data_IF_786871234821
#
_entry.id   IF_786871234821
#
_cell.length_a   1.000
_cell.length_b   1.000
_cell.length_c   1.000
_cell.angle_alpha   90.00
_cell.angle_beta   90.00
_cell.angle_gamma   90.00
#
_symmetry.space_group_name_H-M   'P 1'
#
loop_
_entity.id
_entity.type
_entity.pdbx_description
1 polymer ?
#
# COMPACT_ATOMS: atom_id res chain seq x y z
N UNK A 1 -32.02 -7.90 90.18
CA UNK A 1 -32.42 -8.49 88.92
C UNK A 1 -31.18 -9.18 88.64
N UNK A 2 -31.20 -11.00 88.82
CA UNK A 2 -30.25 -11.79 88.15
C UNK A 2 -29.71 -11.65 87.05
N UNK A 3 -28.31 -11.09 86.54
CA UNK A 3 -27.94 -11.49 85.16
C UNK A 3 -27.97 -12.61 84.41
N UNK A 4 -28.76 -13.87 85.49
CA UNK A 4 -28.95 -15.16 84.61
C UNK A 4 -29.95 -15.28 84.32
N UNK A 5 -31.14 -14.18 84.17
CA UNK A 5 -32.40 -14.76 83.94
C UNK A 5 -32.23 -14.37 81.91
N UNK A 6 -31.55 -13.68 81.53
CA UNK A 6 -31.09 -13.45 80.24
C UNK A 6 -30.62 -14.50 79.22
N UNK A 7 -29.91 -15.53 79.82
CA UNK A 7 -29.18 -16.24 78.95
C UNK A 7 -29.86 -17.64 78.95
N UNK A 8 -31.48 -17.91 79.64
CA UNK A 8 -32.27 -19.06 79.56
C UNK A 8 -33.22 -19.65 78.49
N UNK A 9 -33.43 -18.63 77.59
CA UNK A 9 -34.08 -19.31 76.01
C UNK A 9 -32.78 -19.29 75.41
N UNK A 10 -31.88 -19.57 75.43
CA UNK A 10 -30.46 -20.73 74.04
C UNK A 10 -30.95 -21.85 73.88
N UNK A 11 -31.82 -21.69 72.88
CA UNK A 11 -31.81 -23.10 72.14
C UNK A 11 -30.12 -23.97 72.27
N UNK A 12 -29.81 -25.30 72.62
CA UNK A 12 -28.65 -25.48 72.52
C UNK A 12 -28.23 -25.65 71.08
N UNK A 13 -27.55 -25.07 70.37
CA UNK A 13 -27.01 -25.06 68.77
C UNK A 13 -26.54 -26.27 67.90
N UNK A 14 -27.31 -26.84 67.24
CA UNK A 14 -27.09 -28.04 67.34
C UNK A 14 -25.92 -28.04 66.16
N UNK A 15 -24.84 -28.16 66.71
CA UNK A 15 -23.66 -28.12 65.46
C UNK A 15 -23.60 -28.51 64.48
N UNK A 16 -23.73 -30.23 64.28
CA UNK A 16 -24.47 -31.36 63.39
C UNK A 16 -24.98 -31.32 62.59
N UNK A 17 -26.56 -30.29 62.61
CA UNK A 17 -27.25 -30.34 61.70
C UNK A 17 -26.59 -28.58 61.17
N UNK A 18 -26.13 -27.39 61.72
CA UNK A 18 -25.32 -26.47 61.09
C UNK A 18 -23.93 -26.98 60.23
N UNK A 19 -23.07 -28.11 60.73
CA UNK A 19 -22.23 -28.82 59.68
C UNK A 19 -22.86 -29.33 58.39
N UNK A 20 -23.98 -30.37 58.48
CA UNK A 20 -24.83 -30.58 57.32
C UNK A 20 -25.22 -29.58 56.35
N UNK A 21 -25.91 -28.19 56.99
CA UNK A 21 -26.84 -27.84 56.42
C UNK A 21 -25.24 -26.75 55.69
N UNK A 22 -23.97 -26.58 56.40
CA UNK A 22 -22.97 -25.82 55.63
C UNK A 22 -22.30 -26.30 54.73
N UNK A 23 -22.20 -28.07 54.95
CA UNK A 23 -21.97 -29.20 53.95
C UNK A 23 -22.67 -29.08 52.45
N UNK A 24 -23.71 -29.17 52.92
CA UNK A 24 -24.96 -29.27 51.96
C UNK A 24 -24.86 -27.68 51.10
N UNK A 25 -24.60 -26.88 51.55
CA UNK A 25 -24.46 -25.45 50.64
C UNK A 25 -23.04 -25.40 49.90
N UNK A 26 -22.20 -25.78 50.66
CA UNK A 26 -20.83 -25.86 49.73
C UNK A 26 -21.22 -26.81 49.02
N UNK A 27 -21.81 -28.20 48.96
CA UNK A 27 -21.65 -28.44 48.23
C UNK A 27 -22.64 -28.26 46.61
N UNK A 28 -23.82 -27.46 47.19
CA UNK A 28 -24.69 -26.77 46.57
C UNK A 28 -23.97 -25.36 45.26
N UNK A 29 -23.13 -25.08 45.89
CA UNK A 29 -21.87 -23.90 45.92
C UNK A 29 -21.50 -24.48 44.74
N UNK A 30 -20.37 -25.62 44.98
CA UNK A 30 -19.77 -26.07 44.10
C UNK A 30 -20.27 -26.68 42.49
N UNK A 31 -21.51 -27.01 42.83
CA UNK A 31 -22.29 -27.69 41.53
C UNK A 31 -23.02 -26.25 40.76
N UNK A 32 -23.58 -25.17 41.49
CA UNK A 32 -23.52 -23.74 40.78
C UNK A 32 -21.83 -23.45 40.12
N UNK A 33 -21.41 -23.31 40.70
CA UNK A 33 -19.74 -23.17 40.09
C UNK A 33 -19.37 -24.32 39.02
N UNK A 34 -19.79 -24.91 38.61
CA UNK A 34 -19.80 -26.42 37.63
C UNK A 34 -20.37 -26.17 36.51
N UNK A 35 -21.81 -25.90 36.85
CA UNK A 35 -22.70 -25.43 35.58
C UNK A 35 -22.03 -24.15 35.03
N UNK A 36 -21.20 -22.92 35.77
CA UNK A 36 -21.19 -21.74 35.76
C UNK A 36 -19.89 -22.13 34.44
N UNK A 37 -18.86 -22.51 35.00
CA UNK A 37 -17.92 -23.09 34.43
C UNK A 37 -18.23 -24.17 32.66
N UNK A 38 -19.30 -25.11 32.87
CA UNK A 38 -19.49 -25.42 32.17
C UNK A 38 -20.61 -24.92 31.00
N UNK A 39 -21.23 -23.90 31.08
CA UNK A 39 -21.91 -22.42 30.71
C UNK A 39 -20.95 -21.87 30.07
N UNK A 40 -20.02 -21.48 30.83
CA UNK A 40 -19.05 -20.44 29.71
C UNK A 40 -18.17 -21.24 29.38
N UNK A 41 -18.06 -22.22 28.95
CA UNK A 41 -16.82 -23.14 28.39
C UNK A 41 -18.09 -23.57 26.70
N UNK A 42 -19.07 -23.96 27.01
CA UNK A 42 -19.85 -24.03 26.30
C UNK A 42 -20.35 -22.86 24.92
N UNK A 43 -20.32 -21.56 25.79
CA UNK A 43 -20.38 -20.03 25.23
C UNK A 43 -18.92 -20.33 24.68
N UNK A 44 -17.72 -20.50 24.91
CA UNK A 44 -16.69 -20.04 24.09
C UNK A 44 -16.15 -21.00 22.95
N UNK A 45 -17.05 -22.60 23.24
CA UNK A 45 -16.74 -22.97 22.06
C UNK A 45 -17.54 -22.70 20.49
N UNK A 46 -18.71 -22.45 21.31
CA UNK A 46 -20.42 -21.58 20.41
C UNK A 46 -19.40 -20.50 19.57
N UNK A 47 -18.68 -19.52 20.11
CA UNK A 47 -18.10 -18.53 19.68
C UNK A 47 -16.83 -18.95 18.65
N UNK A 48 -16.32 -19.64 19.47
CA UNK A 48 -15.09 -20.17 18.20
C UNK A 48 -15.53 -21.00 16.99
N UNK A 49 -16.82 -21.37 17.28
CA UNK A 49 -17.22 -22.34 16.19
C UNK A 49 -17.54 -21.46 15.03
N UNK A 50 -18.18 -20.70 15.44
CA UNK A 50 -18.93 -19.46 14.45
C UNK A 50 -17.66 -18.61 13.97
N UNK A 51 -16.93 -18.64 14.71
CA UNK A 51 -15.23 -18.09 13.99
C UNK A 51 -14.46 -19.05 12.91
N UNK A 52 -14.67 -19.87 13.07
CA UNK A 52 -14.37 -20.88 12.26
C UNK A 52 -15.01 -20.91 11.12
N UNK A 53 -15.92 -20.37 10.84
CA UNK A 53 -16.95 -20.58 9.83
C UNK A 53 -16.70 -19.26 9.06
N UNK A 54 -16.60 -18.26 9.89
CA UNK A 54 -16.36 -17.32 9.30
C UNK A 54 -15.18 -16.83 8.55
N UNK A 55 -13.84 -17.57 9.47
CA UNK A 55 -12.90 -18.02 8.69
C UNK A 55 -12.93 -18.87 7.39
N UNK A 56 -13.22 -19.99 7.27
CA UNK A 56 -13.28 -20.83 6.34
C UNK A 56 -14.38 -20.27 5.51
N UNK A 57 -15.09 -19.51 5.27
CA UNK A 57 -15.89 -18.31 4.48
C UNK A 57 -15.21 -17.68 3.54
N UNK A 58 -14.33 -16.73 4.55
CA UNK A 58 -13.28 -15.97 3.86
C UNK A 58 -12.51 -17.11 3.08
N UNK A 59 -12.06 -17.78 3.64
CA UNK A 59 -10.94 -18.49 2.64
C UNK A 59 -11.60 -19.44 1.66
N UNK A 60 -12.33 -19.65 1.64
CA UNK A 60 -13.38 -20.21 0.04
C UNK A 60 -13.55 -19.37 -0.52
N UNK A 61 -13.71 -18.43 -0.56
CA UNK A 61 -13.93 -16.81 -1.48
C UNK A 61 -12.64 -16.99 -1.89
N UNK A 62 -11.85 -16.70 -1.38
CA UNK A 62 -10.05 -16.26 -1.95
C UNK A 62 -9.42 -17.25 -2.80
N UNK A 63 -9.99 -18.71 -1.96
CA UNK A 63 -9.77 -19.81 -3.14
C UNK A 63 -10.36 -19.87 -4.47
N UNK A 64 -11.52 -19.72 -4.45
CA UNK A 64 -12.63 -18.69 -5.62
C UNK A 64 -11.61 -18.14 -6.45
N UNK A 65 -11.61 -17.04 -5.79
CA UNK A 65 -10.26 -15.79 -6.68
C UNK A 65 -9.25 -16.34 -7.24
N UNK A 66 -8.61 -17.19 -6.38
CA UNK A 66 -7.07 -17.68 -6.67
C UNK A 66 -7.70 -18.27 -8.13
N UNK A 67 -8.78 -19.22 -8.13
CA UNK A 67 -8.62 -20.12 -9.31
C UNK A 67 -9.34 -19.37 -10.13
N UNK A 68 -9.94 -18.31 -10.16
CA UNK A 68 -10.25 -17.48 -11.09
C UNK A 68 -9.16 -17.01 -11.77
N UNK A 69 -7.93 -16.11 -10.87
CA UNK A 69 -6.74 -15.81 -11.50
C UNK A 69 -5.70 -16.93 -12.46
N UNK A 70 -5.87 -17.68 -11.87
CA UNK A 70 -4.67 -19.16 -12.70
C UNK A 70 -5.62 -19.20 -13.62
N UNK A 71 -6.37 -19.49 -14.17
CA UNK A 71 -7.59 -19.64 -15.35
C UNK A 71 -7.08 -18.40 -16.34
N UNK A 72 -6.83 -16.97 -15.30
CA UNK A 72 -7.02 -16.08 -16.33
C UNK A 72 -5.39 -15.94 -17.01
N UNK A 73 -4.30 -16.25 -16.11
CA UNK A 73 -3.00 -16.27 -16.31
C UNK A 73 -2.85 -17.56 -17.34
N UNK A 74 -3.47 -18.61 -16.99
CA UNK A 74 -3.07 -19.90 -17.90
C UNK A 74 -3.76 -19.13 -19.58
N UNK A 75 -4.53 -18.83 -19.66
CA UNK A 75 -5.43 -18.36 -20.82
C UNK A 75 -4.32 -17.32 -21.16
N UNK A 76 -4.01 -16.17 -20.59
CA UNK A 76 -2.96 -15.23 -21.40
C UNK A 76 -1.74 -15.90 -21.95
N UNK A 77 -1.21 -16.83 -21.50
CA UNK A 77 0.11 -17.67 -21.56
C UNK A 77 -0.22 -18.47 -22.95
N UNK A 78 -2.08 -18.82 -23.33
CA UNK A 78 -1.81 -19.49 -24.03
C UNK A 78 -2.14 -18.65 -25.34
N UNK A 79 -1.98 -17.23 -25.02
CA UNK A 79 -2.50 -16.85 -26.03
C UNK A 79 -1.33 -16.54 -27.39
N UNK A 80 -2.03 -16.48 -28.35
CA UNK A 80 -1.12 -16.59 -29.70
C UNK A 80 0.33 -15.71 -29.92
N UNK A 81 -0.10 -14.13 -29.15
CA UNK A 81 0.84 -13.28 -28.70
C UNK A 81 2.20 -13.38 -27.93
N UNK A 82 2.30 -14.36 -27.11
CA UNK A 82 2.63 -14.89 -26.27
C UNK A 82 3.82 -16.45 -26.80
N UNK A 83 3.02 -17.25 -28.17
CA UNK A 83 3.55 -18.38 -28.39
C UNK A 83 4.73 -18.25 -28.35
N UNK A 84 5.49 -17.24 -28.76
CA UNK A 84 7.09 -16.97 -29.26
C UNK A 84 7.75 -17.43 -28.03
N UNK A 85 7.65 -17.37 -26.55
CA UNK A 85 8.35 -17.59 -25.58
C UNK A 85 8.25 -18.97 -25.38
N UNK A 86 7.71 -19.72 -25.85
CA UNK A 86 7.31 -21.68 -26.10
C UNK A 86 8.30 -21.48 -27.00
N UNK A 87 8.48 -20.51 -28.48
CA UNK A 87 9.28 -21.50 -28.96
C UNK A 87 10.82 -20.84 -28.66
N UNK A 88 11.19 -19.84 -27.66
CA UNK A 88 12.70 -19.85 -26.98
C UNK A 88 13.38 -21.13 -26.91
N UNK A 89 14.46 -21.93 -26.91
CA UNK A 89 14.70 -23.29 -26.82
C UNK A 89 15.24 -23.35 -25.80
N UNK A 90 15.56 -22.19 -24.59
CA UNK A 90 15.83 -22.86 -23.47
C UNK A 90 14.57 -23.34 -23.15
N UNK A 91 13.36 -22.83 -23.23
CA UNK A 91 12.22 -22.87 -22.61
C UNK A 91 11.57 -24.23 -23.32
N UNK A 92 11.87 -24.52 -24.77
CA UNK A 92 11.66 -25.74 -25.47
C UNK A 92 12.26 -27.18 -24.32
N UNK A 93 13.75 -26.59 -24.45
CA UNK A 93 14.35 -27.97 -23.13
C UNK A 93 14.22 -28.14 -22.16
N UNK A 94 14.19 -26.96 -21.37
CA UNK A 94 12.97 -26.81 -20.13
C UNK A 94 11.66 -27.75 -19.89
N UNK A 95 11.00 -27.47 -20.83
CA UNK A 95 9.48 -27.94 -20.80
C UNK A 95 9.46 -29.71 -21.26
N UNK A 96 10.61 -30.03 -22.20
CA UNK A 96 10.86 -31.24 -22.55
C UNK A 96 11.09 -31.87 -21.66
N UNK A 97 12.17 -31.35 -20.65
CA UNK A 97 13.04 -31.95 -19.30
C UNK A 97 11.92 -32.33 -18.66
N UNK A 98 11.27 -31.30 -17.78
CA UNK A 98 10.05 -31.88 -17.19
C UNK A 98 8.93 -32.45 -17.50
N UNK A 99 8.62 -32.88 -18.60
CA UNK A 99 8.01 -33.99 -19.00
C UNK A 99 8.65 -34.84 -19.38
N UNK A 100 9.59 -35.21 -19.39
CA UNK A 100 10.62 -36.49 -18.87
C UNK A 100 10.55 -36.47 -17.75
N UNK A 101 10.80 -35.76 -16.53
CA UNK A 101 10.82 -36.00 -15.12
C UNK A 101 9.54 -36.25 -14.76
N UNK A 102 7.77 -35.93 -15.24
CA UNK A 102 6.87 -36.49 -14.96
C UNK A 102 6.47 -37.49 -15.16
N UNK A 103 7.12 -38.38 -16.78
CA UNK A 103 7.20 -39.31 -16.69
C UNK A 103 7.59 -40.50 -16.15
N UNK A 104 8.86 -40.32 -15.85
CA UNK A 104 9.89 -40.74 -14.66
C UNK A 104 9.23 -40.97 -13.39
N UNK A 105 8.63 -39.77 -12.84
CA UNK A 105 7.89 -39.85 -11.76
C UNK A 105 6.20 -40.80 -11.63
N UNK A 106 5.52 -40.63 -12.68
CA UNK A 106 4.81 -41.57 -12.90
C UNK A 106 4.88 -42.80 -13.29
N UNK A 107 6.30 -43.22 -13.78
CA UNK A 107 6.60 -44.84 -13.92
C UNK A 107 7.55 -45.27 -12.55
N UNK A 108 7.75 -44.74 -11.88
CA UNK A 108 8.61 -44.79 -10.80
C UNK A 108 7.91 -44.94 -9.49
N UNK A 109 6.89 -44.14 -9.16
CA UNK A 109 6.01 -44.30 -8.41
C UNK A 109 4.49 -44.27 -8.20
N UNK A 110 3.60 -43.53 -9.45
CA UNK A 110 2.68 -43.66 -9.40
C UNK A 110 2.10 -45.38 -9.51
N UNK A 111 2.85 -45.72 -10.50
CA UNK A 111 2.07 -47.05 -11.14
C UNK A 111 2.57 -48.68 -10.24
N UNK A 112 3.87 -48.21 -9.58
CA UNK A 112 3.85 -48.97 -8.25
C UNK A 112 2.92 -49.39 -7.37
N UNK A 113 2.42 -47.94 -7.10
CA UNK A 113 1.60 -47.86 -5.86
C UNK A 113 0.15 -47.72 -6.34
N UNK A 114 -0.29 -47.77 -8.07
CA UNK A 114 -1.59 -48.36 -8.33
C UNK A 114 -1.66 -49.62 -8.50
N UNK A 115 -0.81 -50.37 -8.81
CA UNK A 115 0.00 -51.58 -8.90
C UNK A 115 -0.43 -52.11 -7.80
N UNK A 116 0.15 -51.56 -6.72
CA UNK A 116 0.12 -52.51 -4.95
C UNK A 116 -1.61 -52.55 -4.66
N UNK A 117 -2.04 -50.98 -5.32
CA UNK A 117 -3.35 -50.92 -4.99
C UNK A 117 -4.02 -52.56 -5.25
N UNK A 118 -4.28 -52.77 -6.57
CA UNK A 118 -4.84 -53.60 -7.63
C UNK A 118 -4.43 -54.87 -6.98
N UNK A 119 -3.21 -54.95 -7.08
CA UNK A 119 -2.81 -56.48 -6.29
C UNK A 119 -3.68 -56.88 -5.01
N UNK A 120 -3.56 -55.50 -3.73
CA UNK A 120 -4.16 -55.30 -2.14
C UNK A 120 -5.95 -55.86 -2.49
N UNK A 121 -6.62 -55.47 -3.57
CA UNK A 121 -7.68 -55.57 -4.19
C UNK A 121 -7.80 -57.35 -4.32
N UNK A 122 -7.17 -57.29 -5.55
CA UNK A 122 -7.44 -58.77 -5.94
C UNK A 122 -6.71 -59.95 -4.79
N UNK A 123 -6.06 -59.41 -3.74
CA UNK A 123 -5.59 -60.46 -2.30
C UNK A 123 -7.04 -60.00 -1.30
N UNK A 124 -7.69 -59.00 -1.70
CA UNK A 124 -9.05 -59.17 -0.84
C UNK A 124 -10.28 -59.97 -1.17
N UNK A 125 -10.13 -59.86 -2.48
CA UNK A 125 -11.13 -60.73 -2.99
C UNK A 125 -10.77 -61.86 -2.89
N UNK A 126 -10.07 -62.24 -3.04
CA UNK A 126 -9.23 -63.89 -3.47
C UNK A 126 -9.69 -64.42 -1.72
N UNK A 127 -9.26 -63.67 -0.39
CA UNK A 127 -9.26 -63.69 0.59
C UNK A 127 -10.73 -63.90 1.20
N UNK A 128 -11.45 -63.57 1.00
CA UNK A 128 -13.19 -63.22 1.23
C UNK A 128 -13.70 -65.19 0.60
N UNK A 129 -13.12 -65.27 -0.67
CA UNK A 129 -13.39 -66.48 -1.30
C UNK A 129 -12.73 -67.94 -1.22
N UNK A 130 -12.14 -67.93 0.36
CA UNK A 130 -11.54 -69.20 0.50
C UNK A 130 -10.38 -69.44 -0.40
N UNK A 131 -9.46 -69.32 -1.62
CA UNK A 131 -8.94 -69.40 -2.53
C UNK A 131 -7.01 -68.79 -1.50
N UNK A 132 -6.23 -70.09 -1.62
CA UNK A 132 -4.82 -69.52 -1.34
C UNK A 132 -4.08 -68.79 -1.63
N UNK A 133 -3.85 -67.50 -0.95
CA UNK A 133 -3.33 -66.35 -1.06
C UNK A 133 -1.35 -66.44 -1.30
N UNK A 134 -0.73 -65.88 -2.04
CA UNK A 134 0.38 -66.04 -2.18
C UNK A 134 1.10 -65.34 -1.13
N UNK A 135 2.72 -65.76 -0.77
CA UNK A 135 3.22 -65.26 0.46
C UNK A 135 3.15 -63.05 0.12
N UNK A 136 2.91 -62.81 1.38
CA UNK A 136 3.16 -61.40 1.58
C UNK A 136 4.86 -61.01 1.21
N UNK A 137 5.44 -61.30 1.26
CA UNK A 137 6.83 -60.91 1.07
C UNK A 137 7.58 -60.39 0.08
N UNK A 138 6.96 -60.47 -1.49
CA UNK A 138 7.06 -59.67 -2.04
C UNK A 138 6.55 -58.30 -2.53
N UNK A 139 5.33 -58.15 -2.01
CA UNK A 139 4.86 -57.19 -1.86
C UNK A 139 5.46 -56.08 -0.79
N UNK A 140 5.73 -56.76 0.74
CA UNK A 140 6.84 -55.88 1.98
C UNK A 140 8.03 -55.86 1.17
N UNK A 141 8.76 -56.02 0.04
CA UNK A 141 9.68 -56.00 -0.76
C UNK A 141 9.46 -54.50 -1.74
N UNK A 142 8.20 -54.24 -2.66
CA UNK A 142 7.52 -53.43 -3.29
C UNK A 142 7.23 -52.16 -2.67
N UNK A 143 7.26 -52.13 -1.27
CA UNK A 143 6.63 -51.04 -0.22
C UNK A 143 8.07 -50.56 0.17
N UNK A 144 9.22 -51.65 0.35
CA UNK A 144 10.32 -51.13 1.12
C UNK A 144 10.73 -50.39 -0.08
N UNK A 145 11.33 -50.21 -1.18
CA UNK A 145 11.77 -49.93 -2.73
C UNK A 145 10.82 -48.89 -3.09
N UNK A 146 9.59 -48.68 -2.64
CA UNK A 146 8.75 -47.39 -2.88
C UNK A 146 9.28 -46.58 -1.86
N UNK A 147 9.56 -46.90 -0.22
CA UNK A 147 10.05 -45.61 0.01
C UNK A 147 11.28 -45.21 0.24
N UNK A 148 12.27 -45.84 -0.29
CA UNK A 148 13.57 -45.67 -0.35
C UNK A 148 13.21 -44.63 -1.77
N UNK A 149 12.24 -44.75 -2.91
CA UNK A 149 12.18 -44.26 -4.16
C UNK A 149 11.79 -42.41 -3.62
N UNK A 150 10.73 -42.49 -2.36
CA UNK A 150 10.32 -41.65 -1.92
C UNK A 150 11.04 -40.87 -1.39
N UNK A 151 11.89 -41.20 -0.91
CA UNK A 151 13.33 -41.18 0.25
C UNK A 151 13.83 -40.50 -0.72
N UNK A 152 14.62 -40.48 -1.61
CA UNK A 152 15.59 -39.79 -2.86
C UNK A 152 14.70 -38.33 -3.43
N UNK A 153 13.64 -39.23 -3.65
CA UNK A 153 12.73 -37.24 -4.03
C UNK A 153 12.67 -36.41 -3.62
N UNK A 154 12.41 -36.91 -2.00
CA UNK A 154 12.75 -35.98 -0.93
C UNK A 154 13.85 -35.04 -0.86
N UNK A 155 14.62 -35.95 -0.87
CA UNK A 155 16.23 -35.16 -1.12
C UNK A 155 16.45 -34.43 -2.34
N UNK A 156 15.89 -34.90 -3.21
CA UNK A 156 16.29 -34.10 -4.67
C UNK A 156 15.46 -32.61 -4.84
N UNK A 157 13.82 -32.96 -4.33
CA UNK A 157 13.52 -31.25 -3.83
C UNK A 157 13.53 -30.68 -3.04
N UNK A 158 14.42 -30.90 -1.92
CA UNK A 158 15.01 -30.20 -1.09
C UNK A 158 16.31 -29.46 -1.84
N UNK A 159 17.09 -30.06 -2.41
CA UNK A 159 18.34 -29.48 -3.20
C UNK A 159 17.37 -29.08 -4.00
N UNK A 160 16.53 -29.09 -4.64
CA UNK A 160 16.34 -27.57 -6.15
C UNK A 160 15.27 -26.83 -5.32
N UNK A 161 14.66 -27.25 -4.35
CA UNK A 161 14.22 -25.82 -3.47
C UNK A 161 15.47 -24.84 -2.90
N UNK A 162 16.28 -26.01 -2.56
CA UNK A 162 17.60 -24.51 -2.76
C UNK A 162 18.31 -23.78 -3.37
N UNK A 163 18.24 -24.22 -4.54
CA UNK A 163 18.48 -24.02 -5.81
C UNK A 163 17.56 -22.66 -6.29
N UNK A 164 16.42 -22.68 -6.36
CA UNK A 164 15.84 -22.09 -7.20
C UNK A 164 15.55 -21.00 -5.99
N UNK A 165 15.73 -21.15 -4.74
CA UNK A 165 15.87 -19.60 -4.11
C UNK A 165 16.65 -18.83 -4.21
N UNK A 166 18.09 -19.21 -4.98
CA UNK A 166 19.24 -18.06 -5.52
C UNK A 166 18.83 -17.44 -6.92
N UNK A 167 17.87 -18.66 -7.34
CA UNK A 167 17.65 -17.44 -8.51
C UNK A 167 16.17 -16.57 -8.59
N UNK A 168 15.63 -16.47 -8.02
CA UNK A 168 14.38 -15.43 -7.83
C UNK A 168 15.39 -14.35 -7.59
N UNK A 169 16.68 -13.49 -6.85
CA UNK A 169 16.92 -12.45 -6.72
C UNK A 169 17.08 -11.21 -8.20
N UNK A 170 16.09 -11.87 -9.03
CA UNK A 170 15.83 -10.88 -10.44
C UNK A 170 15.28 -9.44 -9.27
N UNK A 171 16.21 -8.62 -8.68
CA UNK A 171 15.75 -7.34 -8.38
C UNK A 171 14.60 -6.40 -9.56
N UNK A 172 13.35 -6.54 -9.19
CA UNK A 172 12.46 -5.59 -9.31
C UNK A 172 12.89 -4.66 -9.18
N UNK A 173 13.00 -3.68 -9.69
CA UNK A 173 13.09 -2.36 -9.15
C UNK A 173 12.36 -1.97 -7.81
N UNK A 174 12.39 -2.16 -6.66
CA UNK A 174 11.16 -1.92 -5.40
C UNK A 174 10.04 -0.96 -5.83
N UNK A 175 9.22 -1.16 -5.90
CA UNK A 175 7.88 0.02 -6.18
C UNK A 175 8.14 0.92 -4.88
N UNK A 176 8.79 0.70 -4.18
CA UNK A 176 8.66 1.54 -3.23
C UNK A 176 10.09 2.94 -3.52
N UNK A 177 10.51 2.46 -3.66
CA UNK A 177 12.13 3.43 -4.52
C UNK A 177 10.88 4.29 -5.51
N UNK A 178 10.27 4.39 -5.74
CA UNK A 178 9.69 5.01 -7.38
C UNK A 178 8.17 6.05 -6.16
N UNK A 179 8.24 5.53 -5.00
CA UNK A 179 6.79 6.61 -4.55
C UNK A 179 7.78 7.71 -3.58
N UNK A 180 9.37 7.65 -3.30
CA UNK A 180 9.68 8.54 -2.88
C UNK A 180 10.52 9.70 -3.63
N UNK A 181 10.91 8.96 -4.69
CA UNK A 181 11.89 9.72 -5.64
C UNK A 181 11.26 11.20 -6.39
N UNK A 182 12.26 12.21 -6.15
CA UNK A 182 11.67 13.23 -7.58
C UNK A 182 12.50 13.79 -8.21
N UNK A 183 12.77 13.46 -9.60
CA UNK A 183 13.75 13.50 -10.42
C UNK A 183 14.46 14.83 -10.32
N UNK A 184 15.58 14.98 -9.67
CA UNK A 184 15.90 16.21 -9.96
C UNK A 184 16.26 17.20 -10.98
N UNK A 185 15.79 16.78 -12.31
CA UNK A 185 15.71 17.45 -13.45
C UNK A 185 14.67 17.97 -13.57
N UNK A 186 13.41 17.96 -13.00
CA UNK A 186 11.95 18.52 -12.94
C UNK A 186 12.20 19.65 -11.71
N UNK A 187 13.03 19.69 -10.86
CA UNK A 187 13.04 20.96 -9.97
C UNK A 187 13.96 21.69 -10.66
N UNK A 188 14.06 23.16 -9.80
CA UNK A 188 14.21 24.42 -10.51
C UNK A 188 13.29 25.18 -10.90
N UNK A 189 14.01 26.35 -12.08
CA UNK A 189 13.35 26.97 -12.47
C UNK A 189 13.57 26.37 -13.71
N UNK A 190 12.08 26.08 -14.58
CA UNK A 190 12.01 26.13 -16.05
C UNK A 190 12.93 26.46 -16.83
N UNK A 191 13.83 26.19 -18.41
CA UNK A 191 14.33 26.64 -18.38
C UNK A 191 13.67 27.44 -19.86
N UNK A 192 12.35 27.00 -20.37
CA UNK A 192 11.34 28.05 -20.65
C UNK A 192 11.30 29.36 -20.13
N UNK A 193 11.24 29.36 -18.74
CA UNK A 193 10.68 30.29 -17.95
C UNK A 193 11.59 32.05 -18.66
N UNK A 194 13.55 31.69 -18.43
CA UNK A 194 13.43 32.91 -18.69
C UNK A 194 13.63 33.84 -19.85
N UNK A 195 12.79 32.84 -21.10
CA UNK A 195 12.41 33.54 -21.96
C UNK A 195 11.55 34.34 -22.31
N UNK A 196 10.68 34.44 -20.99
CA UNK A 196 8.79 35.30 -20.90
C UNK A 196 9.62 36.00 -20.83
N UNK A 197 8.78 36.93 -21.64
CA UNK A 197 8.32 38.61 -21.82
C UNK A 197 8.12 39.59 -20.65
N UNK A 198 9.49 40.09 -20.01
CA UNK A 198 9.25 40.88 -19.20
C UNK A 198 9.81 42.22 -19.37
N UNK A 199 9.58 43.64 -18.12
CA UNK A 199 9.85 44.63 -18.66
C UNK A 199 11.56 45.15 -17.67
N UNK A 200 11.49 44.31 -17.16
CA UNK A 200 12.79 44.29 -16.44
C UNK A 200 13.60 42.16 -16.11
N UNK A 201 14.83 42.36 -15.79
CA UNK A 201 15.51 40.86 -15.68
C UNK A 201 15.37 40.44 -14.23
N UNK A 202 15.63 41.82 -13.40
CA UNK A 202 15.57 41.80 -11.80
C UNK A 202 14.17 41.00 -11.18
N UNK A 203 13.08 41.72 -12.17
CA UNK A 203 11.87 41.23 -11.30
C UNK A 203 11.09 39.96 -11.71
N UNK A 204 12.25 39.66 -13.24
CA UNK A 204 11.93 38.37 -13.49
C UNK A 204 12.63 37.45 -13.07
N UNK A 205 13.88 37.49 -12.69
CA UNK A 205 14.69 37.19 -11.55
C UNK A 205 13.95 36.29 -10.34
N UNK A 206 13.60 37.53 -9.49
CA UNK A 206 12.97 37.58 -8.33
C UNK A 206 11.38 36.25 -8.41
N UNK A 207 10.70 37.22 -9.20
CA UNK A 207 9.44 35.86 -9.75
C UNK A 207 9.78 34.17 -9.81
N UNK A 208 11.19 34.47 -10.66
CA UNK A 208 11.70 32.65 -10.97
C UNK A 208 12.13 32.32 -9.96
N UNK A 209 12.84 33.29 -8.40
CA UNK A 209 13.03 32.11 -7.60
C UNK A 209 11.98 31.95 -6.69
N UNK A 210 10.46 32.06 -7.02
CA UNK A 210 9.50 31.30 -6.29
C UNK A 210 9.24 29.90 -6.39
N UNK A 211 9.85 29.41 -7.82
CA UNK A 211 10.07 27.69 -7.81
C UNK A 211 10.55 26.98 -7.08
N UNK A 212 12.05 27.60 -6.49
CA UNK A 212 12.89 27.19 -5.93
C UNK A 212 12.16 27.21 -4.70
N UNK A 213 11.90 28.00 -3.74
CA UNK A 213 11.02 28.32 -2.79
C UNK A 213 9.59 26.72 -2.65
N UNK A 214 9.11 26.76 -3.97
CA UNK A 214 7.95 25.96 -3.84
C UNK A 214 8.45 24.51 -3.85
N UNK A 215 9.55 24.17 -4.79
CA UNK A 215 10.70 23.07 -4.93
C UNK A 215 10.76 22.66 -3.34
N UNK A 216 11.62 22.90 -3.07
CA UNK A 216 12.29 23.14 -1.22
C UNK A 216 10.80 22.85 -0.38
N UNK A 217 9.93 23.27 -0.01
CA UNK A 217 8.79 22.86 0.59
C UNK A 217 8.62 21.89 0.23
N UNK A 218 8.44 21.36 -1.49
CA UNK A 218 7.61 19.85 -0.82
C UNK A 218 8.41 19.03 -1.42
N UNK A 219 9.76 19.28 -1.35
CA UNK A 219 10.60 18.08 -1.19
C UNK A 219 11.23 18.28 0.19
N UNK A 220 11.36 19.21 1.42
CA UNK A 220 11.23 18.91 2.61
C UNK A 220 9.83 17.74 3.40
N UNK A 221 8.93 17.88 3.09
CA UNK A 221 7.86 17.19 3.22
C UNK A 221 7.84 15.77 2.46
N UNK A 222 8.34 15.54 1.48
CA UNK A 222 8.53 14.41 1.28
C UNK A 222 9.77 13.05 1.78
N UNK A 223 10.94 14.41 1.96
CA UNK A 223 12.23 13.82 2.83
C UNK A 223 11.34 13.49 4.16
N UNK A 224 10.75 14.21 4.77
CA UNK A 224 10.23 13.90 5.92
C UNK A 224 9.71 12.26 5.99
N UNK A 225 8.31 12.40 5.01
CA UNK A 225 8.04 11.09 5.00
C UNK A 225 8.72 9.86 4.42
N UNK A 226 9.77 9.88 3.85
CA UNK A 226 10.73 8.96 3.45
C UNK A 226 11.44 8.95 4.61
N UNK A 227 12.08 9.32 5.50
CA UNK A 227 12.75 9.18 6.77
C UNK A 227 12.00 8.81 7.80
N UNK A 228 10.79 8.57 7.74
CA UNK A 228 9.57 7.80 8.98
C UNK A 228 9.63 6.91 8.07
N UNK A 229 9.41 6.71 6.44
CA UNK A 229 9.10 5.24 6.00
C UNK A 229 10.65 4.32 6.48
N UNK A 230 11.46 4.86 6.09
CA UNK A 230 12.78 3.93 6.63
C UNK A 230 12.94 3.91 7.95
N UNK A 231 12.33 4.13 8.64
CA UNK A 231 12.13 4.06 10.50
C UNK A 231 11.58 2.79 10.38
N UNK A 232 10.40 3.14 10.01
CA UNK A 232 9.42 2.06 10.29
C UNK A 232 9.58 0.44 9.27
N UNK A 233 10.50 0.77 8.18
CA UNK A 233 10.80 0.09 7.76
C UNK A 233 11.82 -1.07 8.43
N UNK A 234 12.88 -0.80 8.96
CA UNK A 234 14.15 -0.63 9.55
C UNK A 234 13.47 -1.44 10.77
N UNK A 235 13.04 -1.32 11.51
CA UNK A 235 11.58 -1.95 12.58
C UNK A 235 11.44 -3.06 12.36
N UNK A 236 10.69 -3.09 11.35
CA UNK A 236 10.24 -4.50 10.13
C UNK A 236 11.15 -5.35 10.03
N UNK A 237 12.15 -4.95 9.35
CA UNK A 237 13.48 -6.04 9.08
C UNK A 237 14.14 -6.51 9.90
N UNK A 238 14.52 -6.30 11.09
CA UNK A 238 15.06 -6.44 12.35
C UNK A 238 14.76 -7.66 12.93
N UNK A 239 13.46 -7.40 12.74
CA UNK A 239 12.42 -8.64 13.71
C UNK A 239 11.54 -9.67 12.86
N UNK A 240 11.86 -9.42 11.93
CA UNK A 240 11.12 -10.33 10.95
C UNK A 240 11.76 -11.00 9.78
N UNK A 241 11.61 -12.34 9.57
CA UNK A 241 12.16 -12.97 8.32
C UNK A 241 10.78 -12.13 7.05
N UNK A 242 11.50 -11.76 5.94
CA UNK A 242 10.86 -11.45 5.07
C UNK A 242 9.91 -12.68 4.35
N UNK A 243 10.45 -13.55 4.10
CA UNK A 243 9.35 -14.59 3.48
C UNK A 243 8.11 -14.49 5.09
N UNK A 244 8.16 -14.99 6.40
CA UNK A 244 7.26 -14.52 7.36
C UNK A 244 6.35 -13.29 6.72
N UNK A 245 6.97 -12.57 6.88
CA UNK A 245 6.20 -11.17 6.18
C UNK A 245 5.61 -10.51 4.88
N UNK A 246 6.07 -11.10 4.34
CA UNK A 246 5.38 -11.34 2.62
C UNK A 246 3.79 -12.66 3.27
N UNK A 247 4.10 -13.80 3.65
CA UNK A 247 2.92 -14.25 4.78
C UNK A 247 1.93 -14.00 4.66
N UNK A 248 2.14 -12.83 5.97
CA UNK A 248 1.64 -11.71 6.71
C UNK A 248 0.68 -10.78 5.88
N UNK A 249 1.60 -10.53 4.85
CA UNK A 249 1.08 -8.94 3.94
C UNK A 249 -0.20 -10.14 3.22
N UNK A 250 0.17 -10.82 2.87
CA UNK A 250 -0.54 -11.59 2.03
C UNK A 250 -1.99 -12.04 2.47
N UNK A 251 -1.95 -12.67 3.53
CA UNK A 251 -3.06 -13.10 4.83
C UNK A 251 -4.00 -11.80 5.10
N UNK A 252 -3.06 -10.33 5.72
CA UNK A 252 -3.87 -9.15 6.13
C UNK A 252 -4.48 -8.91 4.51
N UNK A 253 -3.97 -8.59 3.54
CA UNK A 253 -4.47 -8.59 2.11
C UNK A 253 -5.68 -9.29 1.89
N UNK A 254 -5.82 -10.34 2.10
CA UNK A 254 -7.36 -11.33 2.27
C UNK A 254 -8.22 -10.92 2.77
N UNK A 255 -7.65 -10.92 4.51
CA UNK A 255 -8.91 -10.36 5.24
C UNK A 255 -9.24 -8.69 4.72
N UNK A 256 -8.48 -7.68 4.44
CA UNK A 256 -9.03 -6.46 4.37
C UNK A 256 -9.71 -6.62 3.10
N UNK A 257 -10.12 -7.05 1.75
CA UNK A 257 -10.45 -7.33 0.80
C UNK A 257 -12.35 -7.89 1.54
N UNK A 258 -12.20 -9.22 2.20
CA UNK A 258 -13.02 -9.58 2.37
C UNK A 258 -14.04 -9.92 3.86
N UNK A 259 -12.95 -9.09 4.85
CA UNK A 259 -13.60 -8.69 6.20
C UNK A 259 -14.21 -7.15 6.70
N UNK A 260 -13.99 -6.59 5.42
CA UNK A 260 -14.64 -4.76 5.59
C UNK A 260 -14.28 -5.09 6.97
N UNK A 261 -15.47 -4.24 7.67
CA UNK A 261 -14.98 -3.75 9.10
C UNK A 261 -14.40 -4.63 9.76
N UNK A 262 -14.60 -5.82 10.34
CA UNK A 262 -14.28 -6.91 11.14
C UNK A 262 -12.67 -7.33 11.00
N UNK A 263 -12.29 -6.86 9.26
CA UNK A 263 -11.28 -7.44 9.01
C UNK A 263 -9.97 -7.32 9.86
N UNK A 264 -9.64 -6.54 10.44
CA UNK A 264 -8.52 -6.10 11.53
C UNK A 264 -8.80 -7.75 12.27
N UNK A 265 -9.84 -7.20 13.34
CA UNK A 265 -10.17 -8.38 14.55
C UNK A 265 -9.72 -9.99 13.71
N UNK A 266 -10.72 -10.09 12.87
CA UNK A 266 -9.98 -11.67 12.21
C UNK A 266 -9.11 -12.09 11.42
N UNK A 267 -8.46 -11.08 11.30
CA UNK A 267 -6.65 -11.03 10.85
C UNK A 267 -6.10 -11.89 11.97
N UNK A 268 -6.23 -10.47 12.80
CA UNK A 268 -5.27 -10.98 14.16
C UNK A 268 -5.67 -12.54 14.63
N UNK A 269 -6.89 -12.82 14.33
CA UNK A 269 -7.49 -14.07 15.53
C UNK A 269 -7.07 -15.10 14.61
N UNK A 270 -6.88 -16.02 13.35
CA UNK A 270 -6.23 -16.09 12.27
C UNK A 270 -4.66 -15.71 12.50
N UNK A 271 -4.10 -14.67 12.52
CA UNK A 271 -2.90 -15.39 12.81
C UNK A 271 -2.13 -15.23 13.96
N UNK A 272 -2.40 -15.29 14.83
CA UNK A 272 -2.52 -15.40 16.00
C UNK A 272 -2.70 -17.34 16.19
N UNK A 273 -3.30 -17.90 15.18
CA UNK A 273 -3.57 -18.75 15.33
C UNK A 273 -2.40 -19.71 14.38
N UNK A 274 -2.12 -19.26 12.94
CA UNK A 274 -1.04 -19.76 12.36
C UNK A 274 0.23 -19.47 12.81
N UNK A 275 0.65 -18.46 13.06
CA UNK A 275 1.90 -17.57 13.95
C UNK A 275 1.57 -18.13 14.97
N UNK A 276 2.08 -19.66 15.43
CA UNK A 276 2.29 -20.10 16.62
C UNK A 276 3.69 -19.39 17.85
N UNK A 277 4.18 -19.10 17.01
CA UNK A 277 5.73 -18.63 17.78
C UNK A 277 5.93 -17.54 17.87
N UNK A 278 4.46 -16.29 17.12
CA UNK A 278 4.38 -15.00 17.82
C UNK A 278 3.56 -15.08 18.73
N UNK A 279 3.81 -13.67 19.70
CA UNK A 279 2.40 -13.10 20.44
C UNK A 279 1.91 -12.30 19.67
N UNK A 280 0.57 -12.10 19.75
CA UNK A 280 -0.63 -11.09 19.42
C UNK A 280 -0.14 -9.49 19.11
N UNK A 281 0.92 -9.08 20.35
CA UNK A 281 1.13 -7.98 19.98
C UNK A 281 2.18 -7.72 19.05
N UNK A 282 3.04 -8.97 18.80
CA UNK A 282 4.47 -8.69 18.06
C UNK A 282 3.33 -8.33 16.14
N UNK A 283 2.15 -9.52 16.28
CA UNK A 283 1.62 -9.31 14.72
C UNK A 283 0.78 -8.16 14.57
N UNK A 284 0.00 -7.74 16.14
CA UNK A 284 -0.23 -6.66 15.38
C UNK A 284 0.44 -5.36 15.77
N UNK A 285 1.44 -5.09 16.19
CA UNK A 285 2.71 -3.97 15.81
C UNK A 285 2.82 -4.51 14.53
N UNK A 286 3.39 -5.23 13.82
CA UNK A 286 3.98 -5.96 11.95
C UNK A 286 2.76 -4.87 10.86
N UNK A 287 1.23 -5.31 11.54
CA UNK A 287 0.05 -4.94 10.44
C UNK A 287 0.09 -3.40 10.94
N UNK A 288 0.46 -2.93 12.36
CA UNK A 288 0.14 -1.67 12.38
C UNK A 288 1.24 -0.69 11.27
N UNK A 289 2.82 -1.14 11.50
CA UNK A 289 4.02 -0.82 10.97
C UNK A 289 3.72 -1.16 9.34
N UNK A 290 2.56 -1.82 8.62
CA UNK A 290 2.88 -2.43 7.34
C UNK A 290 1.61 -1.57 6.64
N UNK A 291 0.56 -1.03 7.72
CA UNK A 291 -0.51 -0.04 7.41
C UNK A 291 0.24 1.30 7.61
N UNK A 292 0.68 1.78 8.36
CA UNK A 292 1.66 3.16 8.42
C UNK A 292 2.85 3.12 6.85
N UNK A 293 3.24 2.39 6.80
CA UNK A 293 3.91 2.33 5.61
C UNK A 293 3.56 2.51 4.14
N UNK A 294 2.18 1.86 4.55
CA UNK A 294 1.20 2.49 2.99
C UNK A 294 0.77 3.65 2.94
N UNK A 295 0.19 4.06 4.17
CA UNK A 295 0.00 5.87 4.15
C UNK A 295 0.80 6.42 3.72
N UNK A 296 2.41 6.26 4.25
CA UNK A 296 3.30 7.41 3.98
C UNK A 296 3.74 7.09 2.44
N UNK A 297 3.53 5.86 1.67
CA UNK A 297 3.80 5.83 -0.01
C UNK A 297 2.48 6.77 0.04
N UNK A 298 1.35 6.36 0.06
CA UNK A 298 -0.15 7.81 -0.43
C UNK A 298 0.41 8.57 -0.04
N UNK A 299 0.93 9.02 1.04
CA UNK A 299 0.89 10.58 1.49
C UNK A 299 2.36 11.09 0.32
N UNK A 300 3.56 10.08 -0.13
CA UNK A 300 4.58 10.70 -0.51
C UNK A 300 3.70 10.78 -2.46
N UNK A 301 3.00 9.84 -2.53
CA UNK A 301 2.29 10.06 -4.00
C UNK A 301 1.89 11.52 -4.30
N UNK A 302 0.72 11.73 -3.02
CA UNK A 302 0.19 12.70 -3.06
C UNK A 302 0.87 13.97 -2.94
N UNK A 303 2.05 14.21 -1.67
CA UNK A 303 2.84 15.35 -2.19
C UNK A 303 3.85 15.48 -3.40
N UNK A 304 3.69 14.44 -4.17
CA UNK A 304 3.86 14.67 -5.68
C UNK A 304 3.29 15.61 -6.61
N UNK A 305 1.89 14.96 -6.38
CA UNK A 305 0.61 15.05 -7.08
C UNK A 305 0.49 16.70 -6.94
N UNK A 306 0.55 16.98 -5.84
CA UNK A 306 0.52 18.47 -5.29
C UNK A 306 1.18 19.48 -5.92
N UNK A 307 2.42 18.78 -5.83
CA UNK A 307 4.12 19.55 -6.27
C UNK A 307 3.93 19.94 -7.78
N UNK A 308 3.52 18.94 -8.29
CA UNK A 308 3.47 19.26 -9.97
C UNK A 308 1.98 20.42 -10.53
N UNK A 309 1.13 20.16 -9.60
CA UNK A 309 -0.09 21.38 -9.33
C UNK A 309 0.55 22.80 -8.91
N UNK A 310 1.52 22.84 -8.00
CA UNK A 310 1.78 23.84 -7.33
C UNK A 310 2.93 24.79 -8.61
N UNK A 311 3.33 23.74 -9.21
CA UNK A 311 4.50 24.42 -10.16
C UNK A 311 3.33 25.14 -11.26
N UNK A 312 2.26 24.70 -12.11
CA UNK A 312 1.80 24.76 -12.56
C UNK A 312 0.86 26.05 -12.24
N UNK A 313 0.08 25.88 -11.06
CA UNK A 313 -0.85 27.00 -10.50
C UNK A 313 0.24 28.18 -10.36
N UNK A 314 1.50 28.14 -10.30
CA UNK A 314 2.99 29.17 -10.40
C UNK A 314 3.02 29.84 -11.55
N UNK A 315 3.47 28.82 -12.39
CA UNK A 315 3.82 29.15 -14.13
C UNK A 315 2.51 30.18 -14.24
N UNK A 316 1.25 29.88 -14.24
CA UNK A 316 0.04 30.47 -14.77
C UNK A 316 0.43 31.73 -14.24
N UNK A 317 0.39 31.96 -12.47
CA UNK A 317 0.36 33.21 -12.64
C UNK A 317 1.64 34.13 -12.78
N UNK A 318 3.08 33.53 -12.41
CA UNK A 318 3.87 34.34 -12.93
C UNK A 318 3.71 34.99 -14.42
N UNK A 319 3.28 34.07 -15.42
CA UNK A 319 2.99 34.40 -16.88
C UNK A 319 1.86 35.51 -16.72
N UNK A 320 1.22 35.71 -15.88
CA UNK A 320 0.16 36.27 -15.51
C UNK A 320 0.48 38.07 -15.36
N UNK A 321 1.59 37.71 -14.24
CA UNK A 321 1.76 38.66 -13.21
C UNK A 321 3.11 39.61 -14.75
N UNK A 322 3.91 38.49 -15.03
CA UNK A 322 4.64 39.14 -16.38
C UNK A 322 4.26 40.24 -17.21
N UNK A 323 2.48 39.67 -18.26
CA UNK A 323 1.83 40.22 -19.08
C UNK A 323 1.38 41.53 -18.39
N UNK A 324 0.82 41.49 -17.50
CA UNK A 324 0.64 42.57 -16.73
C UNK A 324 1.58 44.23 -16.53
N UNK A 325 2.89 43.14 -16.14
CA UNK A 325 3.33 44.39 -15.84
C UNK A 325 4.43 45.29 -17.27
N UNK A 326 4.29 44.20 -18.03
CA UNK A 326 4.60 44.53 -19.51
C UNK A 326 3.90 45.27 -20.27
N UNK A 327 2.28 45.56 -19.77
CA UNK A 327 1.18 46.50 -20.37
C UNK A 327 1.11 47.48 -19.53
N UNK A 328 1.68 47.39 -18.48
CA UNK A 328 1.38 48.72 -17.44
C UNK A 328 2.45 49.46 -18.03
N UNK A 329 3.73 49.02 -18.33
CA UNK A 329 5.38 49.71 -18.81
C UNK A 329 4.76 49.91 -20.39
N UNK A 330 3.74 49.65 -21.07
CA UNK A 330 3.69 50.01 -22.41
C UNK A 330 2.53 51.07 -22.21
N UNK A 331 1.69 51.21 -21.57
CA UNK A 331 0.19 52.60 -20.99
C UNK A 331 1.70 53.56 -20.48
N UNK A 332 1.85 53.55 -19.78
CA UNK A 332 2.85 54.41 -18.95
C UNK A 332 4.03 54.82 -19.89
N UNK A 333 4.57 54.56 -20.80
CA UNK A 333 5.71 55.01 -22.42
C UNK A 333 4.28 55.89 -23.42
N UNK A 334 3.58 55.01 -23.08
CA UNK A 334 1.91 55.69 -24.48
C UNK A 334 1.76 57.10 -23.26
N UNK A 335 1.79 56.99 -22.41
CA UNK A 335 0.88 57.97 -21.71
C UNK A 335 1.87 59.02 -21.73
N UNK A 336 3.18 59.02 -21.29
CA UNK A 336 4.46 59.69 -21.24
C UNK A 336 4.72 60.13 -22.91
N UNK A 337 4.47 59.44 -23.90
CA UNK A 337 4.60 60.31 -25.30
C UNK A 337 3.39 61.39 -25.46
N UNK A 338 2.60 60.87 -25.20
CA UNK A 338 0.93 62.11 -25.12
C UNK A 338 1.44 63.05 -24.62
N UNK A 339 2.16 62.88 -23.59
CA UNK A 339 2.10 64.47 -22.47
C UNK A 339 3.24 65.27 -23.30
N UNK A 340 4.34 64.17 -23.86
CA UNK A 340 5.31 65.17 -24.36
C UNK A 340 4.71 65.69 -26.02
N UNK A 341 3.92 65.04 -26.44
CA UNK A 341 3.11 65.83 -27.79
C UNK A 341 2.42 66.80 -27.77
N UNK A 342 1.69 66.76 -26.26
CA UNK A 342 0.84 67.74 -25.62
C UNK A 342 1.68 69.00 -25.73
N UNK A 343 3.30 69.18 -24.82
CA UNK A 343 3.72 70.14 -24.51
C UNK A 343 4.21 70.19 -25.82
N UNK A 344 4.88 69.80 -26.79
CA UNK A 344 5.38 70.46 -28.30
C UNK A 344 4.14 71.21 -29.08
N UNK A 345 2.89 70.13 -28.72
CA UNK A 345 1.62 71.23 -29.14
C UNK A 345 1.81 72.95 -28.30
N UNK A 346 1.35 72.87 -27.51
CA UNK A 346 1.14 74.29 -26.66
C UNK A 346 2.17 75.23 -27.21
N UNK A 347 3.48 74.29 -27.04
CA UNK A 347 4.68 75.50 -27.56
C UNK A 347 4.65 75.88 -28.88
N UNK A 348 3.85 75.10 -29.90
CA UNK A 348 3.65 75.50 -31.12
C UNK A 348 2.75 76.48 -31.28
N UNK A 349 1.28 76.18 -30.56
CA UNK A 349 0.38 77.21 -30.51
C UNK A 349 0.84 78.36 -29.92
N UNK A 350 1.80 78.53 -28.45
CA UNK A 350 2.09 79.62 -27.98
C UNK A 350 3.10 80.44 -29.30
N UNK A 351 4.09 79.94 -30.47
CA UNK A 351 4.64 80.68 -30.86
C UNK A 351 3.88 81.39 -32.23
N UNK A 352 2.87 80.63 -32.74
CA UNK A 352 2.07 80.87 -33.70
C UNK A 352 1.11 82.13 -32.66
N UNK A 353 0.42 82.19 -32.28
CA UNK A 353 -0.30 83.19 -31.17
C UNK A 353 0.78 84.14 -31.20
N UNK A 354 1.98 84.32 -30.54
CA UNK A 354 3.52 84.96 -30.50
C UNK A 354 3.28 85.74 -32.48
N UNK A 355 3.45 85.09 -32.96
CA UNK A 355 3.57 85.54 -34.19
C UNK A 355 2.31 86.47 -34.92
N UNK A 356 1.25 85.88 -34.34
CA UNK A 356 -0.42 86.62 -34.61
C UNK A 356 -0.49 87.63 -34.10
N UNK A 357 0.21 87.93 -32.76
CA UNK A 357 -0.15 89.39 -31.93
C UNK A 357 1.32 90.03 -32.24
N UNK A 358 1.95 90.58 -32.89
CA UNK A 358 2.88 91.86 -33.70
C UNK A 358 2.04 92.28 -33.79
N UNK A 359 1.46 94.03 -33.49
CA UNK A 359 0.95 94.99 -33.70
C UNK A 359 0.90 95.81 -34.80
N UNK A 360 -0.32 96.19 -35.17
CA UNK A 360 -0.20 97.39 -36.11
C UNK A 360 -0.01 98.63 -35.39
N UNK A 361 1.07 98.81 -35.02
CA UNK A 361 1.51 100.13 -34.14
C UNK A 361 2.87 100.68 -35.16
N UNK A 362 2.73 101.00 -36.17
CA UNK A 362 3.48 102.24 -36.72
C UNK A 362 2.65 103.20 -37.22
N UNK A 363 2.14 104.29 -36.72
CA UNK A 363 1.99 105.81 -36.73
C UNK A 363 3.39 106.58 -36.43
N UNK A 364 3.70 106.92 -37.67
CA UNK A 364 4.01 108.73 -37.38
C UNK A 364 3.36 109.84 -37.69
N UNK A 365 3.08 110.96 -37.04
CA UNK A 365 2.61 111.86 -37.03
C UNK A 365 4.05 112.46 -37.62
N UNK A 366 3.72 113.38 -38.29
CA UNK A 366 4.43 114.55 -39.15
C UNK A 366 3.82 115.36 -40.45
N UNK A 367 3.36 116.34 -40.01
CA UNK A 367 3.09 117.68 -41.07
C UNK A 367 2.08 118.48 -40.05
N UNK A 368 2.20 119.40 -39.89
CA UNK A 368 1.53 120.59 -39.62
C UNK A 368 1.23 121.41 -41.00
N UNK A 369 0.01 122.08 -40.89
CA UNK A 369 -0.05 123.16 -42.01
C UNK A 369 0.19 123.77 -42.96
N UNK A 370 -1.04 123.85 -43.48
CA UNK A 370 -1.46 125.01 -44.69
C UNK A 370 -2.80 125.17 -44.98
N UNK A 371 -2.91 126.40 -44.60
CA UNK A 371 -3.98 126.97 -45.37
C UNK A 371 -5.63 126.93 -45.63
N UNK A 372 -6.45 127.45 -45.12
CA UNK A 372 -7.66 128.37 -44.72
C UNK A 372 -7.79 129.10 -46.42
N UNK A 373 -9.76 129.19 -46.62
CA UNK A 373 -10.35 129.73 -46.05
C UNK A 373 -11.87 128.73 -45.22
#
# INVERSE_FOLDING_TARGET
MDPRSRVRNLKPLNYDALHELTEHFKSKSKHIEAKITALSEARQQMKNAQLLKSLAKIWHEEYIRLRGEERKANLSIQDPSHQWILKVPTIVDTVEMLEREEREFQNALLKPVWTLRDDLKYWIVRKKDGQPVAEYKPVLKVVGDMNDAVGKLWDALKTEEISCKHSDSVEINSPNELAFSVSQKNMGIPDEAWQWPTPNDEFLAELLAEFIHVDVLFFNRLEYARVEYEQVHARVTENWDTEEVNRIDYFWGVFRRRAGNNGRKLALEFLSRVCVNRSVAEIECLIGCRMRQNLLKDQATTIKRCWVKAREDLTIRIKASLLQAVELVAQKRLEKEQLRTQRELCLLLQEQVQVACVPCLLLPDELHAKIRP
#
